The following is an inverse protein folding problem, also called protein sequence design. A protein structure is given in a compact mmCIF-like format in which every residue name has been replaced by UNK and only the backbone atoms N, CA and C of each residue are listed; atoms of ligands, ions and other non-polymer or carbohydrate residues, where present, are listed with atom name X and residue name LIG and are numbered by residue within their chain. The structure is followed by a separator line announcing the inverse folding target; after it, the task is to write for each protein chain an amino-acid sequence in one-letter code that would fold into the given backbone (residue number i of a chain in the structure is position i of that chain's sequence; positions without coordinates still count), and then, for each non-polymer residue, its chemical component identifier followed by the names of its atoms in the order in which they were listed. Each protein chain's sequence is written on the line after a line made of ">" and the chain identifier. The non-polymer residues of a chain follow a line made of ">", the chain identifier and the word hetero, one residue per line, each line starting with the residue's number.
data_IF_062650641065
#
_entry.id   IF_062650641065
#
_cell.length_a   1.000
_cell.length_b   1.000
_cell.length_c   1.000
_cell.angle_alpha   90.00
_cell.angle_beta   90.00
_cell.angle_gamma   90.00
#
_symmetry.space_group_name_H-M   'P 1'
#
loop_
_entity.id
_entity.type
_entity.pdbx_description
1 polymer ?
#
# COMPACT_ATOMS: atom_id res chain seq x y z
N UNK A 1 -7.36 -4.90 7.56
CA UNK A 1 -7.92 -4.01 6.97
C UNK A 1 -7.76 -3.98 5.92
N UNK A 2 -7.05 -3.19 4.86
CA UNK A 2 -6.49 -3.20 3.09
C UNK A 2 -6.61 -4.55 2.28
N UNK A 3 -6.39 -5.70 3.22
CA UNK A 3 -6.57 -6.66 1.95
C UNK A 3 -8.31 -7.40 2.18
N UNK A 4 -8.87 -7.31 3.20
CA UNK A 4 -10.22 -7.41 3.45
C UNK A 4 -11.33 -6.51 2.69
N UNK A 5 -11.17 -5.15 2.76
CA UNK A 5 -11.36 -4.20 1.99
C UNK A 5 -11.05 -3.96 0.59
N UNK A 6 -10.44 -4.48 -0.27
CA UNK A 6 -10.41 -4.09 -1.38
C UNK A 6 -10.24 -5.64 -2.30
N UNK A 7 -9.93 -7.00 -1.11
CA UNK A 7 -9.88 -8.32 -2.03
C UNK A 7 -8.46 -8.98 -2.77
N UNK A 8 -7.60 -7.78 -2.14
CA UNK A 8 -6.52 -7.51 -3.03
C UNK A 8 -5.07 -7.88 -2.24
N UNK A 9 -3.51 -8.21 -2.78
CA UNK A 9 -2.81 -8.54 -1.75
C UNK A 9 -2.09 -7.06 -1.40
N UNK A 10 -1.43 -7.04 -0.48
CA UNK A 10 -0.15 -5.82 -0.01
C UNK A 10 1.12 -6.98 0.37
N UNK A 11 1.98 -5.99 -0.20
CA UNK A 11 3.66 -6.30 0.44
C UNK A 11 3.96 -5.34 1.29
N UNK A 12 4.42 -6.13 2.63
CA UNK A 12 5.49 -5.12 3.78
C UNK A 12 6.74 -5.57 3.37
N UNK A 13 7.19 -4.09 3.42
CA UNK A 13 8.88 -4.04 2.99
C UNK A 13 9.01 -3.84 4.37
N UNK A 14 10.58 -4.12 4.85
CA UNK A 14 11.06 -3.90 6.05
C UNK A 14 12.22 -2.34 5.76
N UNK A 15 11.76 -1.46 6.26
CA UNK A 15 12.63 -0.49 6.03
C UNK A 15 13.25 0.22 7.51
N UNK A 16 14.33 1.17 7.46
CA UNK A 16 14.91 1.71 8.67
C UNK A 16 14.60 3.37 7.99
N UNK A 17 14.51 4.27 8.99
CA UNK A 17 14.48 5.51 9.23
C UNK A 17 15.46 6.30 8.92
N UNK A 18 15.92 6.70 7.59
CA UNK A 18 17.27 7.82 7.47
C UNK A 18 17.79 8.70 8.69
N UNK A 19 17.12 9.51 9.15
CA UNK A 19 17.60 10.34 10.58
C UNK A 19 17.37 9.81 11.74
N UNK A 20 16.35 9.13 12.05
CA UNK A 20 16.04 8.13 13.34
C UNK A 20 16.86 6.83 13.94
N UNK A 21 17.49 6.40 12.39
CA UNK A 21 18.00 4.81 12.37
C UNK A 21 17.55 3.90 12.89
N UNK A 22 15.90 4.06 13.23
CA UNK A 22 15.06 2.91 13.87
C UNK A 22 13.98 1.95 12.84
N UNK A 23 13.98 0.83 12.79
CA UNK A 23 13.18 -0.25 11.99
C UNK A 23 11.95 0.70 12.04
N UNK A 24 11.23 0.31 10.74
CA UNK A 24 10.07 0.77 9.76
C UNK A 24 9.39 -0.30 9.19
N UNK A 25 8.07 -0.44 8.80
CA UNK A 25 7.47 -1.17 7.88
C UNK A 25 6.76 -0.23 7.20
N UNK A 26 6.89 -0.46 5.79
CA UNK A 26 6.72 0.28 4.92
C UNK A 26 5.02 -0.83 3.97
N UNK A 27 4.22 -0.29 3.56
CA UNK A 27 3.04 -1.46 3.18
C UNK A 27 3.28 -0.86 1.82
N UNK A 28 3.13 -1.77 0.55
CA UNK A 28 3.53 -1.61 -0.77
C UNK A 28 2.14 -1.70 -1.80
N UNK A 29 1.33 -1.17 -1.45
CA UNK A 29 0.22 -1.48 -2.39
C UNK A 29 -0.39 -0.81 -3.80
N UNK A 30 -1.07 -1.51 -4.61
CA UNK A 30 -1.02 -1.32 -5.70
C UNK A 30 -2.43 -1.13 -6.21
N UNK A 31 -3.33 -0.03 -6.59
CA UNK A 31 -4.58 0.40 -6.49
C UNK A 31 -4.87 1.31 -7.81
N UNK A 32 -6.48 0.91 -8.19
CA UNK A 32 -6.90 1.60 -9.11
C UNK A 32 -6.75 3.30 -8.59
N UNK A 33 -6.97 4.15 -9.68
CA UNK A 33 -7.06 5.73 -9.04
C UNK A 33 -8.11 5.95 -8.52
N UNK A 34 -9.21 5.13 -8.99
CA UNK A 34 -10.42 5.62 -8.24
C UNK A 34 -10.47 4.83 -6.67
N UNK A 35 -9.81 3.85 -6.89
CA UNK A 35 -10.61 3.08 -4.93
C UNK A 35 -9.13 4.23 -4.15
N UNK A 36 -8.54 5.11 -4.48
CA UNK A 36 -7.17 5.60 -3.93
C UNK A 36 -7.93 6.83 -2.43
N UNK A 37 -9.02 6.72 -3.05
CA UNK A 37 -9.84 7.99 -1.91
C UNK A 37 -10.14 7.11 -0.78
N UNK A 38 -10.84 5.39 -0.90
CA UNK A 38 -11.09 4.60 -0.22
C UNK A 38 -10.12 4.46 0.89
N UNK A 39 -8.60 3.62 -0.15
CA UNK A 39 -7.87 3.53 0.40
C UNK A 39 -7.12 4.18 1.48
N UNK A 40 -7.29 6.07 1.38
CA UNK A 40 -7.08 6.66 2.16
C UNK A 40 -7.90 6.89 3.10
N UNK A 41 -8.91 6.30 3.35
CA UNK A 41 -10.31 6.50 4.27
C UNK A 41 -9.88 5.58 5.89
N UNK A 42 -9.43 3.82 4.47
CA UNK A 42 -9.04 2.74 5.77
C UNK A 42 -7.90 3.25 6.21
N UNK A 43 -6.86 3.73 5.82
CA UNK A 43 -5.44 3.62 6.49
C UNK A 43 -5.60 4.88 7.93
N UNK A 44 -6.05 6.39 7.30
CA UNK A 44 -6.21 6.96 8.19
C UNK A 44 -7.38 6.72 9.68
N UNK A 45 -8.20 5.98 9.13
CA UNK A 45 -9.28 5.20 10.27
C UNK A 45 -8.34 4.62 10.87
N UNK A 46 -7.29 3.72 10.83
CA UNK A 46 -6.27 2.85 11.36
C UNK A 46 -5.53 3.24 11.90
N UNK A 47 -4.76 4.67 11.24
CA UNK A 47 -3.28 5.60 11.45
C UNK A 47 -3.79 6.71 11.09
N UNK A 48 -4.61 7.96 11.72
CA UNK A 48 -4.71 9.00 11.33
C UNK A 48 -3.14 10.22 11.30
N UNK A 49 -2.11 9.23 11.54
CA UNK A 49 -0.81 9.97 11.21
C UNK A 49 -0.37 9.13 10.45
N UNK A 50 -0.65 8.36 9.75
CA UNK A 50 -0.24 7.97 9.01
C UNK A 50 0.52 8.35 7.69
N UNK A 51 1.41 8.46 6.55
CA UNK A 51 2.35 9.03 5.55
C UNK A 51 1.97 8.33 4.06
N UNK A 52 1.47 8.56 3.43
CA UNK A 52 1.24 7.87 2.31
C UNK A 52 1.59 8.52 1.06
N UNK A 53 2.25 8.08 0.46
CA UNK A 53 3.35 8.19 -0.98
C UNK A 53 2.23 7.66 -2.09
N UNK A 54 2.08 7.89 -3.35
CA UNK A 54 1.49 7.79 -4.36
C UNK A 54 2.02 7.93 -5.78
N UNK A 55 2.57 6.65 -6.15
CA UNK A 55 3.31 6.56 -7.46
C UNK A 55 2.32 5.78 -8.40
N UNK A 56 2.80 6.65 -9.45
CA UNK A 56 1.74 5.93 -10.88
C UNK A 56 2.54 5.09 -11.60
N UNK A 57 2.09 3.88 -11.63
CA UNK A 57 2.10 2.97 -12.09
C UNK A 57 1.97 2.73 -13.84
N UNK A 58 2.50 2.00 -14.78
CA UNK A 58 2.08 1.99 -16.24
C UNK A 58 1.36 0.97 -16.30
N UNK A 59 1.91 -0.25 -16.16
CA UNK A 59 1.35 -1.38 -16.55
C UNK A 59 1.18 -2.41 -15.41
N UNK A 60 -0.16 -3.20 -14.80
CA UNK A 60 -0.15 -4.12 -13.65
C UNK A 60 -0.56 -5.28 -14.83
N UNK A 61 0.27 -6.25 -14.74
CA UNK A 61 0.23 -7.26 -15.14
C UNK A 61 0.21 -8.67 -14.37
N UNK A 62 -1.27 -9.30 -14.09
CA UNK A 62 -1.29 -10.48 -13.09
C UNK A 62 -1.01 -11.42 -13.85
N UNK A 63 -0.20 -12.58 -13.03
CA UNK A 63 0.51 -13.73 -13.28
C UNK A 63 -0.81 -14.63 -13.21
N UNK A 64 -0.82 -15.21 -14.36
CA UNK A 64 -1.95 -16.15 -14.06
C UNK A 64 -1.04 -17.87 -14.72
N UNK A 65 -0.75 -18.75 -13.67
CA UNK A 65 0.07 -19.61 -14.12
C UNK A 65 -0.41 -20.68 -15.14
N UNK A 66 -1.28 -20.12 -16.34
CA UNK A 66 -1.47 -21.19 -17.50
C UNK A 66 -1.42 -20.62 -18.43
N UNK A 67 -0.73 -19.24 -18.91
CA UNK A 67 -0.45 -18.53 -20.04
C UNK A 67 1.16 -19.36 -19.99
#
# INVERSE_FOLDING_TARGET
>A
ALIGEFGSGTTKIPARGGFTNKEKGVIYFVVNRFQISRMRTVVHNADPRAYITISDVADIYRYEPED
#
